data_IF_646092606530
#
_entry.id   IF_646092606530
#
_cell.length_a   1.000
_cell.length_b   1.000
_cell.length_c   1.000
_cell.angle_alpha   90.00
_cell.angle_beta   90.00
_cell.angle_gamma   90.00
#
_symmetry.space_group_name_H-M   'P 1'
#
loop_
_entity.id
_entity.type
_entity.pdbx_description
1 polymer ?
#
# COMPACT_ATOMS: atom_id res chain seq x y z
N UNK A 1 61.18 -22.12 14.27
CA UNK A 1 59.57 -21.68 14.09
C UNK A 1 59.64 -20.43 13.72
N UNK A 2 60.22 -20.03 12.56
CA UNK A 2 60.65 -18.71 12.23
C UNK A 2 59.06 -18.18 11.03
N UNK A 3 58.62 -17.32 11.86
CA UNK A 3 56.78 -16.78 11.28
C UNK A 3 57.67 -15.44 11.03
N UNK A 4 57.95 -15.57 9.66
CA UNK A 4 57.69 -15.10 8.29
C UNK A 4 56.71 -14.12 8.39
N UNK A 5 57.28 -12.63 8.84
CA UNK A 5 56.26 -11.71 8.32
C UNK A 5 56.14 -11.41 6.79
N UNK A 6 54.78 -12.05 6.35
CA UNK A 6 54.37 -11.58 5.03
C UNK A 6 53.79 -10.91 5.42
N UNK A 7 54.42 -9.64 4.97
CA UNK A 7 54.36 -8.18 4.84
C UNK A 7 54.51 -8.04 2.87
N UNK A 8 52.98 -8.52 2.67
CA UNK A 8 52.21 -8.43 1.44
C UNK A 8 52.70 -7.00 0.93
N UNK A 9 53.34 -5.84 0.65
CA UNK A 9 53.85 -5.54 -0.20
C UNK A 9 52.48 -4.72 -1.14
N UNK A 10 51.40 -3.88 -0.70
CA UNK A 10 50.37 -2.85 -1.53
C UNK A 10 51.33 -2.19 -2.06
N UNK A 11 52.01 -3.09 -3.14
CA UNK A 11 52.33 -2.07 -4.49
C UNK A 11 51.49 -0.67 -4.92
N UNK A 12 51.06 0.05 -4.46
CA UNK A 12 51.27 1.04 -5.46
C UNK A 12 50.50 1.10 -6.92
N UNK A 13 49.05 0.71 -6.56
CA UNK A 13 48.23 0.82 -8.00
C UNK A 13 47.69 2.23 -7.69
N UNK A 14 48.13 3.28 -7.58
CA UNK A 14 47.75 4.70 -7.13
C UNK A 14 47.26 5.08 -9.15
N UNK A 15 46.76 4.64 -9.61
CA UNK A 15 45.97 4.65 -11.11
C UNK A 15 44.40 4.94 -10.61
N UNK A 16 44.37 5.84 -10.23
CA UNK A 16 42.86 6.28 -9.36
C UNK A 16 42.37 6.55 -10.91
N UNK A 17 40.80 5.97 -10.91
CA UNK A 17 40.45 6.10 -12.24
C UNK A 17 39.98 7.40 -12.65
N UNK A 18 39.87 7.70 -14.18
CA UNK A 18 39.51 8.86 -14.48
C UNK A 18 38.10 9.21 -14.56
N UNK A 19 38.12 10.48 -13.59
CA UNK A 19 36.67 10.84 -13.04
C UNK A 19 36.24 11.84 -14.23
N UNK A 20 35.39 11.03 -14.85
CA UNK A 20 34.12 10.89 -15.91
C UNK A 20 33.33 12.27 -15.81
N UNK A 21 32.92 12.21 -14.45
CA UNK A 21 31.79 13.67 -14.17
C UNK A 21 31.91 13.27 -12.92
N UNK A 22 31.62 14.62 -12.06
CA UNK A 22 30.91 14.38 -10.62
C UNK A 22 29.68 14.96 -10.67
N UNK A 23 28.82 14.71 -9.62
CA UNK A 23 27.58 14.66 -9.77
C UNK A 23 27.48 15.74 -8.04
N UNK A 24 26.87 16.67 -7.77
CA UNK A 24 26.18 17.64 -7.11
C UNK A 24 25.07 16.73 -6.45
N UNK A 25 25.30 16.90 -4.95
CA UNK A 25 24.65 15.83 -3.97
C UNK A 25 23.97 16.81 -3.27
N UNK A 26 22.74 16.51 -3.12
CA UNK A 26 21.88 17.90 -2.09
C UNK A 26 20.93 16.66 -1.73
N UNK A 27 21.08 16.81 -0.18
CA UNK A 27 20.24 16.58 0.74
C UNK A 27 18.69 17.10 0.81
N UNK A 28 17.23 16.94 0.84
CA UNK A 28 15.85 17.48 1.20
C UNK A 28 15.61 16.66 2.27
N UNK A 29 15.16 17.59 3.14
CA UNK A 29 14.47 16.79 5.01
C UNK A 29 13.19 16.90 4.86
N UNK A 30 12.44 18.18 3.84
CA UNK A 30 11.08 18.54 4.15
C UNK A 30 9.93 17.36 3.77
N UNK A 31 10.50 16.17 3.51
CA UNK A 31 9.42 15.30 3.09
C UNK A 31 10.10 13.90 3.89
N UNK A 32 11.15 13.90 4.89
CA UNK A 32 11.41 12.54 5.24
C UNK A 32 10.31 12.08 6.31
N UNK A 33 9.12 12.77 6.55
CA UNK A 33 8.23 12.43 7.86
C UNK A 33 7.39 11.64 6.83
N UNK A 34 7.00 12.29 5.63
CA UNK A 34 5.51 12.05 4.33
C UNK A 34 5.74 11.20 3.53
N UNK A 35 7.42 11.52 2.84
CA UNK A 35 7.36 10.14 1.58
C UNK A 35 7.30 9.02 2.34
N UNK A 36 7.04 7.86 1.41
CA UNK A 36 6.79 6.29 1.59
C UNK A 36 6.93 5.25 0.89
N UNK A 37 7.71 4.34 1.05
CA UNK A 37 8.59 3.50 -0.33
C UNK A 37 7.50 2.37 0.14
N UNK A 38 6.52 2.48 -1.27
CA UNK A 38 5.86 1.28 -1.40
C UNK A 38 6.13 0.39 -2.53
N UNK A 39 6.61 -0.85 -2.20
CA UNK A 39 6.68 -2.15 -2.41
C UNK A 39 6.03 -2.94 -2.94
N UNK A 40 5.45 -4.02 -3.74
CA UNK A 40 4.16 -4.96 -4.06
C UNK A 40 4.94 -6.19 -4.56
N UNK A 41 5.72 -7.19 -3.65
CA UNK A 41 6.41 -8.34 -3.69
C UNK A 41 5.59 -8.95 -4.69
N UNK A 42 4.58 -9.22 -5.30
CA UNK A 42 3.71 -10.42 -6.00
C UNK A 42 3.96 -9.80 -7.76
N UNK A 43 3.96 -8.53 -7.44
CA UNK A 43 3.63 -7.43 -8.68
C UNK A 43 5.19 -6.87 -9.59
N UNK A 44 5.13 -8.00 -10.83
CA UNK A 44 6.40 -7.71 -11.78
C UNK A 44 6.53 -6.51 -12.03
N UNK A 45 5.44 -5.45 -12.94
CA UNK A 45 4.71 -5.16 -13.56
C UNK A 45 4.08 -3.62 -13.18
N UNK A 46 4.18 -2.27 -13.43
CA UNK A 46 3.81 -1.34 -13.16
C UNK A 46 1.97 -1.55 -13.66
N UNK A 47 1.40 -0.63 -13.23
CA UNK A 47 -0.30 -0.48 -13.63
C UNK A 47 -0.45 -0.27 -14.70
N UNK A 48 -1.29 -1.02 -15.68
CA UNK A 48 -1.69 -0.75 -16.76
C UNK A 48 -3.07 0.36 -16.87
N UNK A 49 -3.31 1.03 -17.78
CA UNK A 49 -4.52 1.80 -18.08
C UNK A 49 -5.69 1.40 -17.87
N UNK A 50 -6.45 1.43 -16.62
CA UNK A 50 -7.48 0.89 -16.75
C UNK A 50 -7.70 0.41 -15.23
N UNK A 51 -6.36 0.02 -14.81
CA UNK A 51 -6.22 -1.01 -13.32
C UNK A 51 -5.25 -0.38 -12.55
N UNK A 52 -5.38 1.22 -12.60
CA UNK A 52 -4.55 2.06 -11.45
C UNK A 52 -5.05 2.26 -9.85
N UNK A 53 -4.17 2.17 -9.47
CA UNK A 53 -5.03 2.59 -7.79
C UNK A 53 -6.16 3.75 -7.87
N UNK A 54 -7.49 3.67 -7.89
CA UNK A 54 -8.45 4.63 -7.62
C UNK A 54 -8.82 5.82 -6.68
N UNK A 55 -8.53 5.17 -5.61
CA UNK A 55 -8.49 5.66 -4.31
C UNK A 55 -7.14 5.20 -3.28
N UNK A 56 -6.90 6.01 -2.26
CA UNK A 56 -5.90 5.70 -1.44
C UNK A 56 -6.19 6.15 0.07
N UNK A 57 -6.35 5.39 1.32
CA UNK A 57 -6.65 5.96 2.43
C UNK A 57 -5.02 5.41 3.09
N UNK A 58 -4.50 6.56 4.27
CA UNK A 58 -3.92 6.34 4.87
C UNK A 58 -4.15 6.65 6.52
N UNK A 59 -3.95 5.78 7.47
CA UNK A 59 -3.93 5.73 8.77
C UNK A 59 -2.42 6.33 9.39
N UNK A 60 -2.44 7.39 10.20
CA UNK A 60 -1.16 7.47 10.18
C UNK A 60 -0.59 6.68 11.59
N UNK A 61 -1.21 6.65 12.54
CA UNK A 61 -1.42 5.95 13.76
C UNK A 61 -0.72 4.45 13.80
N UNK A 62 -1.11 3.66 12.81
CA UNK A 62 -1.11 2.47 12.32
C UNK A 62 0.31 2.45 11.23
N UNK A 63 0.55 3.56 10.73
CA UNK A 63 1.15 3.58 9.33
C UNK A 63 0.56 2.91 8.67
N UNK A 64 0.05 2.51 7.88
CA UNK A 64 -0.68 2.05 6.95
C UNK A 64 -1.66 2.85 6.07
N UNK A 65 -1.05 2.18 4.92
CA UNK A 65 -1.54 2.41 3.23
C UNK A 65 -2.96 1.60 3.09
N UNK A 66 -3.93 2.49 2.67
CA UNK A 66 -4.82 0.78 1.64
C UNK A 66 -5.20 1.57 0.50
N UNK A 67 -5.15 0.60 -0.52
CA UNK A 67 -5.12 1.49 -1.84
C UNK A 67 -6.48 0.23 -2.17
N UNK A 68 -7.14 1.18 -2.94
CA UNK A 68 -8.52 0.68 -3.84
C UNK A 68 -8.00 0.52 -5.19
N UNK A 69 -8.19 -0.69 -6.06
CA UNK A 69 -7.71 -0.88 -7.50
C UNK A 69 -9.25 -1.80 -8.52
N UNK A 70 -9.26 -0.97 -9.59
CA UNK A 70 -10.55 -1.70 -10.11
C UNK A 70 -9.86 -3.21 -10.74
N UNK A 71 -11.06 -4.04 -11.27
CA UNK A 71 -10.86 -5.17 -11.65
C UNK A 71 -11.41 -4.92 -12.85
N UNK A 72 -11.05 -6.15 -13.96
CA UNK A 72 -11.31 -5.96 -15.23
C UNK A 72 -12.39 -7.09 -15.05
N UNK A 73 -13.90 -6.40 -14.98
CA UNK A 73 -14.92 -7.49 -14.79
C UNK A 73 -15.10 -7.82 -16.70
N UNK A 74 -14.69 -7.22 -17.82
CA UNK A 74 -14.59 -7.37 -18.88
C UNK A 74 -13.54 -8.46 -19.59
N UNK A 75 -12.80 -9.03 -18.53
CA UNK A 75 -12.16 -9.91 -19.28
C UNK A 75 -12.56 -11.01 -19.14
N UNK A 76 -11.75 -12.05 -20.35
CA UNK A 76 -12.06 -13.38 -20.56
C UNK A 76 -11.81 -14.11 -18.62
N UNK A 77 -10.52 -13.66 -18.59
CA UNK A 77 -10.21 -14.31 -17.38
C UNK A 77 -10.80 -13.83 -16.32
N UNK A 78 -12.02 -12.92 -16.09
CA UNK A 78 -12.52 -12.94 -14.96
C UNK A 78 -14.01 -13.74 -15.11
N UNK A 79 -14.48 -14.53 -13.85
CA UNK A 79 -15.28 -15.31 -13.38
C UNK A 79 -16.36 -14.66 -12.90
N UNK A 80 -17.27 -14.22 -13.98
CA UNK A 80 -18.51 -13.32 -13.42
C UNK A 80 -19.57 -13.96 -11.95
N UNK A 81 -19.99 -15.00 -12.03
CA UNK A 81 -20.25 -15.88 -10.87
C UNK A 81 -19.74 -15.91 -10.06
N UNK A 82 -18.35 -16.40 -10.20
CA UNK A 82 -17.57 -16.03 -8.78
C UNK A 82 -17.85 -14.77 -7.99
N UNK A 83 -17.53 -13.68 -9.18
CA UNK A 83 -17.27 -12.22 -9.10
C UNK A 83 -18.17 -11.95 -7.96
N UNK A 84 -19.73 -12.17 -8.44
CA UNK A 84 -20.87 -12.13 -7.49
C UNK A 84 -20.88 -12.70 -6.18
N UNK A 85 -20.79 -14.13 -6.11
CA UNK A 85 -20.48 -14.45 -4.60
C UNK A 85 -19.59 -14.30 -3.79
N UNK A 86 -18.50 -13.44 -4.65
CA UNK A 86 -17.51 -12.42 -3.42
C UNK A 86 -18.18 -11.07 -2.88
N UNK A 87 -19.12 -10.81 -4.39
CA UNK A 87 -19.91 -9.32 -3.90
C UNK A 87 -21.08 -9.46 -2.66
N UNK A 88 -21.49 -10.81 -2.78
CA UNK A 88 -22.98 -10.91 -1.48
C UNK A 88 -22.12 -10.55 -0.61
N UNK A 89 -21.00 -11.51 -0.14
CA UNK A 89 -19.91 -11.86 0.68
C UNK A 89 -19.54 -10.73 1.62
N UNK A 90 -19.35 -9.93 0.89
CA UNK A 90 -18.54 -8.47 1.21
C UNK A 90 -19.61 -7.26 1.92
N UNK A 91 -20.94 -7.57 1.00
CA UNK A 91 -21.76 -6.61 1.14
C UNK A 91 -22.65 -6.95 2.62
N UNK A 92 -22.62 -8.56 3.05
CA UNK A 92 -23.13 -9.25 4.13
C UNK A 92 -22.17 -8.99 5.18
N UNK A 93 -20.86 -8.94 4.84
CA UNK A 93 -20.04 -8.49 6.51
C UNK A 93 -19.90 -7.23 6.43
N UNK A 94 -20.20 -6.65 5.76
CA UNK A 94 -20.27 -4.79 6.08
C UNK A 94 -21.88 -4.92 6.48
N UNK A 95 -22.70 -4.69 6.47
CA UNK A 95 -23.66 -4.50 7.10
C UNK A 95 -23.84 -4.87 8.41
N UNK A 96 -23.51 -6.32 8.80
CA UNK A 96 -23.08 -6.59 9.83
C UNK A 96 -22.17 -6.01 11.22
N UNK A 97 -20.94 -5.38 10.17
CA UNK A 97 -20.51 -4.31 10.91
C UNK A 97 -21.16 -2.94 11.63
N UNK A 98 -22.02 -2.89 11.12
CA UNK A 98 -22.89 -1.55 10.79
C UNK A 98 -23.98 -1.40 11.83
N UNK A 99 -24.28 -2.50 11.69
CA UNK A 99 -25.47 -2.93 13.07
C UNK A 99 -24.44 -3.31 14.55
N UNK A 100 -23.43 -3.70 14.77
CA UNK A 100 -22.89 -3.60 15.79
C UNK A 100 -22.52 -2.14 16.31
N UNK A 101 -22.09 -1.88 15.57
CA UNK A 101 -21.55 -0.09 15.82
C UNK A 101 -22.34 1.31 16.20
N UNK A 102 -24.19 0.61 15.54
CA UNK A 102 -25.04 1.26 16.16
C UNK A 102 -25.71 1.24 17.33
N UNK A 103 -25.75 -0.33 17.78
CA UNK A 103 -26.32 -0.65 19.05
C UNK A 103 -25.72 0.18 20.38
N UNK A 104 -24.29 0.69 20.16
CA UNK A 104 -23.13 1.16 21.33
C UNK A 104 -23.65 2.64 21.39
N UNK A 105 -23.96 3.03 20.31
CA UNK A 105 -24.46 4.42 20.47
C UNK A 105 -26.07 4.80 20.70
N UNK A 106 -27.12 3.34 20.87
CA UNK A 106 -28.30 3.56 21.00
C UNK A 106 -28.43 3.19 22.45
N UNK A 107 -27.51 2.90 23.04
CA UNK A 107 -27.56 2.60 24.48
C UNK A 107 -27.85 3.98 25.30
N UNK A 108 -27.52 4.99 24.95
CA UNK A 108 -26.87 5.89 25.59
C UNK A 108 -28.97 7.27 25.13
N UNK A 109 -29.92 6.40 24.71
CA UNK A 109 -30.88 6.85 24.36
C UNK A 109 -32.12 6.33 24.92
N UNK A 110 -32.19 5.54 26.41
CA UNK A 110 -33.35 4.78 26.68
C UNK A 110 -33.76 5.65 27.56
N UNK A 111 -34.59 7.10 27.43
CA UNK A 111 -35.88 7.91 27.73
C UNK A 111 -36.46 8.43 26.96
N UNK A 112 -37.60 8.07 26.12
CA UNK A 112 -38.26 8.77 25.58
C UNK A 112 -39.38 7.56 24.88
N UNK A 113 -40.36 7.83 24.77
CA UNK A 113 -41.54 7.43 24.18
C UNK A 113 -41.51 6.97 22.23
N UNK A 114 -42.69 5.91 22.35
CA UNK A 114 -43.65 6.03 21.06
C UNK A 114 -43.07 5.70 19.55
N UNK A 115 -44.05 4.45 19.15
CA UNK A 115 -44.34 4.81 17.62
C UNK A 115 -44.13 4.06 16.52
N UNK A 116 -44.58 3.55 15.07
CA UNK A 116 -44.41 2.78 14.38
C UNK A 116 -43.45 2.06 13.99
N UNK A 117 -43.85 0.90 14.12
CA UNK A 117 -44.58 -0.06 12.52
C UNK A 117 -43.66 0.30 11.20
N UNK A 118 -43.51 -0.90 10.39
CA UNK A 118 -43.37 -1.38 9.11
C UNK A 118 -42.23 -0.28 7.90
N UNK A 119 -41.31 -0.30 7.66
CA UNK A 119 -40.83 0.09 6.72
C UNK A 119 -40.12 -1.29 6.13
N UNK A 120 -40.92 -1.80 5.01
CA UNK A 120 -40.57 -3.18 4.50
C UNK A 120 -39.77 -2.72 3.17
N UNK A 121 -38.78 -2.21 3.22
CA UNK A 121 -38.04 -1.49 1.86
C UNK A 121 -37.54 -2.62 1.03
N UNK A 122 -38.17 -2.91 0.24
CA UNK A 122 -37.98 -3.74 -0.94
C UNK A 122 -38.16 -2.97 -1.91
N UNK A 123 -36.37 -1.97 -2.00
CA UNK A 123 -36.44 -1.66 -3.07
C UNK A 123 -35.62 -2.42 -4.06
N UNK A 124 -36.14 -1.87 -5.02
CA UNK A 124 -35.28 -1.82 -6.22
C UNK A 124 -34.49 -2.41 -7.05
N UNK A 125 -34.78 -3.61 -8.03
CA UNK A 125 -33.63 -4.12 -9.43
C UNK A 125 -32.54 -3.79 -9.43
N UNK A 126 -31.35 -4.62 -8.20
CA UNK A 126 -30.02 -4.20 -7.97
C UNK A 126 -29.96 -5.39 -8.82
N UNK A 127 -29.27 -5.24 -10.23
CA UNK A 127 -28.58 -6.14 -10.98
C UNK A 127 -27.09 -6.91 -9.80
N UNK A 128 -26.99 -8.02 -9.74
CA UNK A 128 -26.73 -9.24 -9.13
C UNK A 128 -24.99 -8.35 -8.46
N UNK A 129 -24.53 -7.60 -7.45
CA UNK A 129 -23.48 -7.04 -7.06
C UNK A 129 -22.52 -7.93 -7.68
N UNK A 130 -21.65 -7.52 -8.81
CA UNK A 130 -20.55 -8.19 -9.26
C UNK A 130 -19.20 -6.72 -8.55
N UNK A 131 -18.32 -8.34 -8.62
CA UNK A 131 -16.76 -7.50 -7.79
C UNK A 131 -16.35 -6.33 -8.86
N UNK A 132 -16.17 -5.50 -8.27
CA UNK A 132 -15.64 -4.66 -9.47
C UNK A 132 -14.32 -3.65 -8.82
N UNK A 133 -14.35 -3.77 -7.25
CA UNK A 133 -13.01 -3.35 -6.31
C UNK A 133 -12.18 -4.13 -5.93
N UNK A 134 -11.38 -4.01 -5.43
CA UNK A 134 -10.33 -4.97 -4.68
C UNK A 134 -9.79 -3.86 -3.96
N UNK A 135 -9.77 -3.74 -2.56
CA UNK A 135 -8.74 -3.55 -1.59
C UNK A 135 -7.16 -3.99 -1.32
N UNK A 136 -5.97 -3.50 -1.27
CA UNK A 136 -4.96 -3.65 -0.70
C UNK A 136 -4.56 -2.99 0.66
N UNK A 137 -4.17 -3.57 1.45
CA UNK A 137 -3.76 -2.97 2.80
C UNK A 137 -2.15 -3.10 2.63
N UNK A 138 -1.20 -2.21 3.31
CA UNK A 138 -0.42 -2.36 3.25
C UNK A 138 0.27 -2.92 4.69
N UNK A 139 1.30 -2.99 4.96
CA UNK A 139 1.85 -3.58 6.61
C UNK A 139 3.27 -2.68 6.42
N UNK A 140 3.86 -2.31 7.52
CA UNK A 140 4.80 -1.21 8.23
C UNK A 140 6.15 -2.33 8.07
N UNK A 141 7.28 -1.86 7.72
CA UNK A 141 8.22 -2.74 7.66
C UNK A 141 9.09 -2.46 8.69
N UNK A 142 9.61 -2.98 9.62
CA UNK A 142 10.93 -3.26 10.63
C UNK A 142 11.85 -2.80 9.46
N UNK A 143 12.84 -1.52 10.40
CA UNK A 143 13.87 -0.61 9.47
C UNK A 143 14.60 -1.41 9.82
N UNK A 144 15.16 -2.57 9.09
CA UNK A 144 16.13 -3.08 8.96
C UNK A 144 17.85 -1.81 8.40
N UNK A 145 17.06 -1.18 7.65
CA UNK A 145 18.27 -0.23 6.76
C UNK A 145 17.85 0.96 6.76
N UNK A 146 18.75 2.16 6.57
CA UNK A 146 18.49 2.92 6.32
C UNK A 146 18.47 3.57 4.17
N UNK A 147 17.43 3.92 4.28
CA UNK A 147 16.93 4.10 2.75
C UNK A 147 16.89 5.59 2.42
N UNK A 148 17.42 5.54 1.42
CA UNK A 148 17.00 7.25 0.45
C UNK A 148 16.77 7.23 -0.53
N UNK A 149 15.91 8.01 -0.84
CA UNK A 149 15.47 8.33 -2.51
C UNK A 149 16.03 9.13 -2.85
N UNK A 150 16.40 9.15 -3.99
CA UNK A 150 17.47 9.90 -4.78
C UNK A 150 16.97 10.07 -6.72
N UNK A 151 16.62 11.52 -6.75
CA UNK A 151 16.06 11.97 -7.91
C UNK A 151 17.40 12.40 -8.63
N UNK A 152 17.63 11.66 -10.21
CA UNK A 152 18.64 12.70 -10.75
C UNK A 152 17.95 13.69 -11.94
N UNK A 153 18.66 14.82 -11.76
CA UNK A 153 18.07 15.61 -13.04
C UNK A 153 19.15 16.35 -13.37
N UNK A 154 19.23 16.13 -15.11
CA UNK A 154 20.02 17.27 -15.20
C UNK A 154 21.64 17.13 -14.57
N UNK A 155 22.24 16.07 -14.46
CA UNK A 155 23.77 15.71 -14.10
C UNK A 155 23.92 16.23 -12.36
N UNK A 156 22.61 16.60 -11.76
CA UNK A 156 22.59 17.06 -10.08
C UNK A 156 21.85 15.82 -9.33
N UNK A 157 21.59 15.44 -8.33
CA UNK A 157 21.46 14.76 -7.76
C UNK A 157 20.42 14.98 -6.58
N UNK A 158 19.66 14.58 -5.79
CA UNK A 158 18.85 15.17 -4.90
C UNK A 158 18.38 13.77 -4.13
N UNK A 159 18.66 14.25 -2.73
CA UNK A 159 18.61 12.54 -1.57
C UNK A 159 17.38 13.06 -0.38
N UNK A 160 16.53 11.54 -0.38
CA UNK A 160 15.54 12.13 0.66
C UNK A 160 15.01 10.67 1.32
N UNK A 161 15.50 11.19 2.75
CA UNK A 161 15.51 9.54 4.02
C UNK A 161 14.25 9.23 3.94
N UNK A 162 13.57 7.85 4.14
CA UNK A 162 12.41 6.80 4.01
C UNK A 162 12.05 6.01 4.96
N UNK A 163 10.82 5.89 5.21
CA UNK A 163 10.51 4.79 5.95
C UNK A 163 9.86 3.82 4.67
N UNK A 164 9.76 2.19 5.07
CA UNK A 164 9.72 1.62 4.24
C UNK A 164 8.21 1.20 4.54
N UNK A 165 6.90 0.51 3.55
CA UNK A 165 5.98 0.00 3.74
C UNK A 165 5.59 -1.14 2.51
N UNK A 166 5.56 -2.31 3.43
CA UNK A 166 5.90 -3.44 2.23
C UNK A 166 3.81 -3.77 2.11
N UNK A 167 3.21 -3.81 0.89
CA UNK A 167 2.12 -4.44 0.18
C UNK A 167 2.17 -5.89 0.76
N UNK A 168 1.49 -6.16 1.52
CA UNK A 168 1.78 -8.27 1.68
C UNK A 168 0.20 -8.19 1.44
N UNK A 169 -0.09 -9.05 -0.06
CA UNK A 169 -1.34 -9.43 -0.01
C UNK A 169 -1.39 -10.86 0.91
N UNK A 170 -2.13 -11.01 1.85
CA UNK A 170 -1.87 -12.21 2.34
C UNK A 170 -3.29 -13.66 1.31
N UNK A 171 -2.43 -14.44 0.73
CA UNK A 171 -3.35 -15.57 0.43
C UNK A 171 -3.85 -16.24 1.56
N UNK A 172 -5.21 -16.14 1.50
CA UNK A 172 -5.83 -16.85 2.66
C UNK A 172 -6.30 -18.33 1.47
#
# INVERSE_FOLDING_TARGET
>A
MDVETDVRSSAEHNDADEVLCEFDVHFASGLAGQLHLLQHPVRLRRYGRGIEPTEAQYRPQANRLQFELPVNTSQQAYDADRGRELARAVGESQRSKKDENSATTARARRHGANGGATGMDLDESQSDPIMERVAIGSVPMPMMTNYMVGVLRNGKCRRVRHAIVLLLTRRL
#
